data_IF_920066048701
#
_entry.id   IF_920066048701
#
_cell.length_a   1.000
_cell.length_b   1.000
_cell.length_c   1.000
_cell.angle_alpha   90.00
_cell.angle_beta   90.00
_cell.angle_gamma   90.00
#
_symmetry.space_group_name_H-M   'P 1'
#
loop_
_entity.id
_entity.type
_entity.pdbx_description
1 polymer ?
#
# COMPACT_ATOMS: atom_id res chain seq x y z
N UNK A 1 -2.75 0.89 -19.67
CA UNK A 1 -1.69 1.58 -18.82
C UNK A 1 -1.20 1.02 -17.76
N UNK A 2 -0.08 0.13 -17.66
CA UNK A 2 0.46 -0.07 -16.14
C UNK A 2 0.75 0.55 -15.42
N UNK A 3 0.34 0.39 -13.75
CA UNK A 3 0.15 1.88 -12.57
C UNK A 3 1.71 1.01 -12.18
N UNK A 4 2.74 1.28 -12.55
CA UNK A 4 3.99 0.68 -11.36
C UNK A 4 4.05 1.76 -10.92
N UNK A 5 4.29 2.02 -9.63
CA UNK A 5 5.15 2.96 -8.78
C UNK A 5 6.83 3.34 -9.29
N UNK A 6 7.23 2.72 -9.87
CA UNK A 6 8.79 2.56 -10.36
C UNK A 6 8.97 3.62 -11.74
N UNK A 7 7.34 3.50 -12.61
CA UNK A 7 7.26 4.37 -13.63
C UNK A 7 7.41 5.63 -13.65
N UNK A 8 6.71 5.94 -12.11
CA UNK A 8 6.46 7.36 -11.94
C UNK A 8 6.89 8.25 -11.10
N UNK A 9 8.23 7.81 -11.01
CA UNK A 9 9.35 8.88 -10.06
C UNK A 9 9.08 9.15 -8.53
N UNK A 10 7.74 8.64 -8.33
CA UNK A 10 6.43 9.13 -6.94
C UNK A 10 7.75 8.99 -5.85
N UNK A 11 8.77 8.02 -5.67
CA UNK A 11 8.95 7.52 -4.23
C UNK A 11 9.17 6.46 -4.09
N UNK A 12 9.67 5.77 -2.69
CA UNK A 12 9.64 4.93 -2.01
C UNK A 12 7.97 4.53 -1.20
N UNK A 13 7.91 3.62 -1.28
CA UNK A 13 6.18 3.29 -0.37
C UNK A 13 6.39 2.56 0.63
N UNK A 14 6.54 2.02 1.48
CA UNK A 14 6.44 1.54 2.73
C UNK A 14 5.24 0.69 3.47
N UNK A 15 4.96 -0.84 3.36
CA UNK A 15 3.67 -1.22 4.04
C UNK A 15 3.81 -2.15 5.25
N UNK A 16 3.93 -1.90 6.24
CA UNK A 16 3.96 -2.77 7.29
C UNK A 16 2.98 -3.25 8.08
N UNK A 17 2.35 -4.87 7.61
CA UNK A 17 1.40 -5.97 8.04
C UNK A 17 1.63 -7.25 8.36
N UNK A 18 1.82 -7.50 9.72
CA UNK A 18 1.61 -8.83 9.92
C UNK A 18 3.19 -9.13 10.52
N UNK A 19 3.88 -8.09 11.26
CA UNK A 19 5.25 -8.28 11.35
C UNK A 19 6.27 -8.68 9.92
N UNK A 20 5.35 -8.17 8.95
CA UNK A 20 6.22 -8.22 7.56
C UNK A 20 6.68 -6.88 7.17
N UNK A 21 7.68 -6.64 5.92
CA UNK A 21 7.31 -5.33 6.13
C UNK A 21 7.73 -5.19 4.10
N UNK A 22 6.87 -4.33 3.22
CA UNK A 22 7.27 -4.28 1.54
C UNK A 22 7.38 -3.10 1.45
N UNK A 23 8.80 -2.70 0.06
CA UNK A 23 9.12 -1.89 0.07
C UNK A 23 8.20 -1.69 -1.63
N UNK A 24 7.96 -0.87 -2.01
CA UNK A 24 7.61 -0.19 -3.59
C UNK A 24 7.66 1.13 -3.81
N UNK A 25 8.13 1.14 -5.04
CA UNK A 25 9.42 2.18 -5.76
C UNK A 25 10.38 1.66 -5.43
N UNK A 26 11.20 2.99 -5.65
CA UNK A 26 13.03 3.32 -5.16
C UNK A 26 12.31 5.15 -5.18
N UNK A 27 13.86 5.62 -4.39
CA UNK A 27 13.98 6.76 -4.07
C UNK A 27 13.51 7.06 -2.64
N UNK A 28 13.12 8.73 -2.24
CA UNK A 28 13.18 8.97 -0.68
C UNK A 28 11.42 8.69 -0.21
N UNK A 29 11.34 7.99 0.92
CA UNK A 29 10.57 7.49 1.52
C UNK A 29 9.64 8.61 1.65
N UNK A 30 8.60 8.46 0.56
CA UNK A 30 6.90 9.61 0.83
C UNK A 30 6.45 8.92 1.68
N UNK A 31 5.94 7.59 1.79
CA UNK A 31 4.79 7.25 2.36
C UNK A 31 4.81 6.14 3.52
N UNK A 32 4.28 5.56 4.35
CA UNK A 32 4.14 5.07 4.91
C UNK A 32 2.97 4.53 5.47
N UNK A 33 2.83 2.97 5.51
CA UNK A 33 1.30 2.16 6.01
C UNK A 33 1.43 1.47 6.89
N UNK A 34 1.79 1.35 8.17
CA UNK A 34 1.69 0.48 9.12
C UNK A 34 0.60 0.31 9.71
N UNK A 35 0.09 -1.36 9.70
CA UNK A 35 -1.08 -1.96 9.53
C UNK A 35 -1.34 -2.86 10.94
N UNK A 36 0.22 -3.08 11.64
CA UNK A 36 0.33 -3.78 12.71
C UNK A 36 -0.64 -3.20 13.87
N UNK A 37 -0.20 -2.00 14.49
CA UNK A 37 -0.78 -1.22 15.57
C UNK A 37 -2.06 -0.57 14.83
N UNK A 38 -2.63 -0.74 13.97
CA UNK A 38 -3.87 -0.28 13.65
C UNK A 38 -5.41 -0.37 13.49
N UNK A 39 -5.67 -1.31 15.08
CA UNK A 39 -6.67 -1.65 15.46
C UNK A 39 -7.79 -2.52 14.74
N UNK A 40 -7.60 -2.80 14.09
CA UNK A 40 -8.32 -3.40 12.50
C UNK A 40 -9.19 -4.59 13.15
N UNK A 41 -10.43 -4.48 12.82
CA UNK A 41 -11.11 -6.45 13.51
C UNK A 41 -11.04 -7.46 12.45
N UNK A 42 -9.83 -7.03 11.46
CA UNK A 42 -9.03 -7.90 10.15
C UNK A 42 -7.83 -8.56 10.93
N UNK A 43 -6.98 -9.43 10.14
CA UNK A 43 -5.31 -9.33 10.26
C UNK A 43 -4.85 -8.60 9.59
N UNK A 44 -4.15 -8.11 9.50
CA UNK A 44 -3.25 -7.16 9.09
C UNK A 44 -2.89 -6.95 7.47
N UNK A 45 -2.36 -8.14 7.10
CA UNK A 45 -2.10 -8.72 5.94
C UNK A 45 -3.70 -8.40 5.41
N UNK A 46 -4.41 -9.24 5.83
CA UNK A 46 -6.01 -9.29 4.84
C UNK A 46 -6.25 -7.86 4.46
N UNK A 47 -5.97 -6.77 5.57
CA UNK A 47 -6.27 -5.48 5.20
C UNK A 47 -5.53 -4.36 4.22
N UNK A 48 -4.18 -4.91 3.98
CA UNK A 48 -3.31 -4.89 3.09
C UNK A 48 -3.58 -5.42 1.80
N UNK A 49 -3.91 -6.50 1.86
CA UNK A 49 -4.96 -6.86 0.28
C UNK A 49 -5.64 -6.48 -0.37
N UNK A 50 -6.64 -5.48 0.42
CA UNK A 50 -8.17 -5.35 0.45
C UNK A 50 -7.74 -4.05 -0.46
N UNK A 51 -6.33 -3.52 0.24
CA UNK A 51 -5.89 -1.94 -0.34
C UNK A 51 -5.85 -1.96 -1.19
N UNK A 52 -4.64 -2.91 -1.49
CA UNK A 52 -3.91 -2.94 -2.99
C UNK A 52 -4.26 -3.43 -3.76
N UNK A 53 -5.51 -4.56 -3.71
CA UNK A 53 -6.27 -5.22 -4.60
C UNK A 53 -7.34 -4.37 -5.25
N UNK A 54 -7.63 -3.25 -4.77
CA UNK A 54 -8.69 -2.18 -4.88
C UNK A 54 -9.87 -2.49 -4.43
N UNK A 55 -9.92 -3.44 -3.18
CA UNK A 55 -11.50 -3.63 -3.12
C UNK A 55 -11.59 -3.08 -1.33
N UNK A 56 -10.72 -1.34 -1.52
CA UNK A 56 -11.30 -0.41 -0.46
C UNK A 56 -11.57 0.48 -1.78
N UNK A 57 -13.04 1.52 -0.90
CA UNK A 57 -13.54 2.38 -1.72
C UNK A 57 -12.19 3.69 -1.12
N UNK A 58 -12.02 4.73 -1.94
CA UNK A 58 -11.34 5.81 -1.60
C UNK A 58 -11.02 6.42 -0.34
N UNK A 59 -12.52 6.67 0.28
CA UNK A 59 -12.98 6.86 1.67
C UNK A 59 -12.35 6.27 2.62
N UNK A 60 -12.23 4.88 2.45
CA UNK A 60 -11.81 3.82 3.65
C UNK A 60 -10.30 3.71 3.31
N UNK A 61 -9.83 3.74 2.18
CA UNK A 61 -8.28 3.95 1.88
C UNK A 61 -7.46 5.28 2.92
N UNK A 62 -8.33 6.06 2.79
CA UNK A 62 -7.84 7.43 3.67
C UNK A 62 -7.79 7.45 5.04
N UNK A 63 -8.66 6.47 5.58
CA UNK A 63 -8.97 6.40 7.19
C UNK A 63 -8.09 5.37 7.81
N UNK A 64 -6.88 4.86 6.51
CA UNK A 64 -5.59 3.76 7.13
C UNK A 64 -4.76 4.98 8.30
N UNK A 65 -3.60 4.44 8.54
CA UNK A 65 -2.66 5.37 9.56
C UNK A 65 -1.68 5.78 8.29
N UNK A 66 -1.42 6.54 7.40
CA UNK A 66 -0.28 6.40 6.81
C UNK A 66 -0.21 7.69 7.43
N UNK A 67 1.27 7.31 6.78
CA UNK A 67 2.35 8.89 7.48
C UNK A 67 2.62 9.48 6.13
N UNK A 68 3.03 10.71 5.66
CA UNK A 68 3.35 11.15 4.85
C UNK A 68 2.15 11.50 3.75
N UNK A 69 2.82 11.62 2.53
CA UNK A 69 2.06 12.49 1.27
C UNK A 69 0.66 11.86 0.61
N UNK A 70 -0.18 11.15 1.77
CA UNK A 70 -1.21 10.03 0.96
C UNK A 70 -1.95 10.78 -0.02
N UNK A 71 -2.36 11.87 -0.33
CA UNK A 71 -2.90 12.40 -1.16
C UNK A 71 -2.63 11.94 -2.73
N UNK A 72 -0.82 12.42 -2.45
CA UNK A 72 -0.26 12.49 -3.81
C UNK A 72 0.22 11.20 -4.34
N UNK A 73 0.39 10.07 -3.01
CA UNK A 73 0.17 8.73 -3.67
C UNK A 73 -0.27 7.90 -3.70
N UNK A 74 -1.91 7.87 -3.33
CA UNK A 74 -2.73 7.29 -3.69
C UNK A 74 -3.21 6.82 -5.34
N UNK A 75 -3.14 8.01 -5.72
CA UNK A 75 -3.28 7.50 -7.69
C UNK A 75 -1.92 6.72 -8.42
N UNK A 76 -0.93 6.90 -7.44
CA UNK A 76 -0.01 5.35 -7.70
C UNK A 76 -0.53 4.08 -6.91
N UNK A 77 -1.11 4.01 -5.63
CA UNK A 77 -1.12 3.05 -5.12
C UNK A 77 -2.94 2.10 -5.60
N UNK A 78 -3.94 2.73 -6.18
CA UNK A 78 -4.86 2.04 -5.93
C UNK A 78 -5.07 0.94 -7.76
N UNK A 79 -3.56 1.18 -7.99
CA UNK A 79 -3.49 0.58 -9.48
C UNK A 79 -2.05 -0.30 -9.31
N UNK A 80 -1.47 -0.46 -7.99
CA UNK A 80 -0.02 -1.47 -8.65
C UNK A 80 -0.81 -3.16 -8.77
N UNK A 81 -0.12 -3.34 -9.86
CA UNK A 81 -0.09 -4.93 -10.42
C UNK A 81 0.31 -5.80 -8.90
N UNK A 82 -0.47 -6.61 -8.29
CA UNK A 82 -0.20 -7.71 -7.39
C UNK A 82 1.08 -7.99 -7.71
N UNK A 83 2.44 -8.19 -6.71
CA UNK A 83 3.30 -8.93 -7.39
C UNK A 83 3.06 -10.46 -7.42
N UNK A 84 3.10 -11.04 -9.05
CA UNK A 84 3.02 -11.92 -9.43
C UNK A 84 3.47 -13.23 -8.66
N UNK A 85 4.76 -13.11 -8.11
CA UNK A 85 5.07 -14.39 -6.89
C UNK A 85 4.91 -14.47 -5.54
N UNK A 86 3.96 -13.70 -5.10
CA UNK A 86 3.34 -13.71 -3.97
C UNK A 86 1.78 -14.56 -3.48
N UNK A 87 1.47 -14.93 -4.75
CA UNK A 87 0.18 -15.65 -4.09
C UNK A 87 0.33 -16.79 -4.36
N UNK A 88 0.63 -17.39 -3.55
CA UNK A 88 0.72 -19.17 -2.95
C UNK A 88 -0.80 -19.51 -3.02
N UNK A 89 -1.20 -20.10 -3.91
CA UNK A 89 -2.62 -21.26 -3.95
C UNK A 89 -2.46 -22.20 -3.21
#
# INVERSE_FOLDING_TARGET
MSNDLNRREFGLVVFRAGGRDWECGTGELRLELDLDDAGLDVPPVWELLRLTGSRRSLAQATRLPWKGDFPEGLAALLHMDLPAGDIIE
#
